data_IF_928999930634
#
_entry.id   IF_928999930634
#
_cell.length_a   1.000
_cell.length_b   1.000
_cell.length_c   1.000
_cell.angle_alpha   90.00
_cell.angle_beta   90.00
_cell.angle_gamma   90.00
#
_symmetry.space_group_name_H-M   'P 1'
#
loop_
_entity.id
_entity.type
_entity.pdbx_description
1 polymer ?
#
# COMPACT_ATOMS: atom_id res chain seq x y z
N UNK A 1 -19.24 43.78 -48.05
CA UNK A 1 -19.62 41.86 -48.67
C UNK A 1 -18.41 41.14 -47.76
N UNK A 2 -18.41 41.65 -46.70
CA UNK A 2 -17.40 41.14 -45.43
C UNK A 2 -17.63 40.54 -43.89
N UNK A 3 -19.02 40.24 -43.78
CA UNK A 3 -19.67 40.23 -42.30
C UNK A 3 -20.38 38.93 -42.16
N UNK A 4 -20.30 37.96 -42.92
CA UNK A 4 -21.34 36.65 -42.90
C UNK A 4 -20.47 35.66 -42.82
N UNK A 5 -19.07 35.33 -41.81
CA UNK A 5 -18.30 34.45 -41.98
C UNK A 5 -17.84 33.88 -40.13
N UNK A 6 -18.67 35.11 -39.58
CA UNK A 6 -17.96 34.21 -37.92
C UNK A 6 -19.21 33.87 -37.05
N UNK A 7 -20.15 34.07 -37.27
CA UNK A 7 -21.24 33.34 -36.63
C UNK A 7 -21.45 31.90 -36.45
N UNK A 8 -20.43 31.21 -37.08
CA UNK A 8 -20.91 29.65 -37.22
C UNK A 8 -20.26 28.80 -36.59
N UNK A 9 -19.11 29.52 -35.55
CA UNK A 9 -18.67 28.65 -34.25
C UNK A 9 -19.16 28.80 -33.13
N UNK A 10 -20.34 29.74 -32.95
CA UNK A 10 -20.75 29.73 -31.61
C UNK A 10 -21.79 29.28 -31.15
N UNK A 11 -22.13 27.93 -30.93
CA UNK A 11 -23.18 26.84 -30.62
C UNK A 11 -22.76 25.64 -30.17
N UNK A 12 -21.47 25.70 -29.17
CA UNK A 12 -21.34 24.21 -28.03
C UNK A 12 -21.24 24.55 -27.11
N UNK A 13 -22.60 24.79 -26.40
CA UNK A 13 -22.83 25.01 -25.46
C UNK A 13 -22.29 23.52 -24.62
N UNK A 14 -22.14 24.05 -23.47
CA UNK A 14 -21.22 22.62 -22.69
C UNK A 14 -22.57 21.70 -22.57
N UNK A 15 -23.64 21.98 -22.10
CA UNK A 15 -24.99 21.23 -22.10
C UNK A 15 -25.11 20.27 -23.20
N UNK A 16 -25.08 20.97 -24.83
CA UNK A 16 -25.60 20.25 -25.94
C UNK A 16 -24.36 18.82 -26.06
N UNK A 17 -23.14 19.61 -25.85
CA UNK A 17 -21.91 18.38 -25.99
C UNK A 17 -22.73 17.00 -24.77
N UNK A 18 -22.58 17.43 -23.89
CA UNK A 18 -23.18 16.51 -22.39
C UNK A 18 -24.18 15.35 -23.28
N UNK A 19 -25.38 15.84 -23.65
CA UNK A 19 -26.57 15.61 -24.28
C UNK A 19 -26.41 14.52 -25.41
N UNK A 20 -25.05 15.02 -26.39
CA UNK A 20 -24.34 14.60 -27.31
C UNK A 20 -23.99 12.90 -26.94
N UNK A 21 -22.21 13.28 -25.77
CA UNK A 21 -22.44 12.26 -25.17
C UNK A 21 -23.17 10.93 -24.52
N UNK A 22 -24.34 11.47 -23.76
CA UNK A 22 -25.08 10.58 -23.10
C UNK A 22 -26.00 9.97 -24.25
N UNK A 23 -26.06 10.44 -25.46
CA UNK A 23 -27.13 9.68 -26.34
C UNK A 23 -26.24 8.72 -27.08
N UNK A 24 -24.93 8.55 -27.67
CA UNK A 24 -23.92 8.15 -28.06
C UNK A 24 -23.36 6.77 -26.73
N UNK A 25 -24.16 6.60 -25.76
CA UNK A 25 -23.59 4.97 -25.27
C UNK A 25 -22.12 5.61 -24.26
N UNK A 26 -21.85 6.70 -24.92
CA UNK A 26 -20.29 6.99 -24.47
C UNK A 26 -20.10 7.26 -22.77
N UNK A 27 -20.97 7.63 -22.54
CA UNK A 27 -21.19 7.79 -20.62
C UNK A 27 -20.69 6.70 -20.02
N UNK A 28 -21.84 5.40 -20.93
CA UNK A 28 -21.78 4.22 -20.67
C UNK A 28 -20.70 3.31 -20.25
N UNK A 29 -20.06 3.40 -21.98
CA UNK A 29 -18.35 3.13 -22.06
C UNK A 29 -17.16 3.38 -21.16
N UNK A 30 -17.13 4.90 -20.60
CA UNK A 30 -16.64 5.62 -19.85
C UNK A 30 -16.79 4.77 -18.40
N UNK A 31 -18.08 4.15 -18.27
CA UNK A 31 -17.87 4.07 -16.41
C UNK A 31 -17.94 2.72 -16.82
N UNK A 32 -17.66 1.55 -17.10
CA UNK A 32 -17.68 0.44 -17.96
C UNK A 32 -15.87 0.21 -17.89
N UNK A 33 -15.43 1.13 -18.51
CA UNK A 33 -13.84 1.12 -18.85
C UNK A 33 -13.25 1.68 -17.32
N UNK A 34 -13.45 2.46 -16.74
CA UNK A 34 -13.42 2.63 -15.21
C UNK A 34 -13.68 1.66 -14.27
N UNK A 35 -14.88 1.11 -14.03
CA UNK A 35 -15.26 -0.16 -13.45
C UNK A 35 -14.15 -0.85 -13.63
N UNK A 36 -13.87 -1.29 -14.90
CA UNK A 36 -13.08 -2.33 -15.39
C UNK A 36 -11.69 -2.30 -15.12
N UNK A 37 -11.16 -1.15 -15.41
CA UNK A 37 -9.74 -0.81 -15.67
C UNK A 37 -9.39 -0.81 -13.79
N UNK A 38 -10.44 -0.16 -12.80
CA UNK A 38 -9.95 -0.64 -11.55
C UNK A 38 -9.91 -2.20 -11.02
N UNK A 39 -10.59 -2.57 -11.76
CA UNK A 39 -10.42 -3.89 -11.34
C UNK A 39 -9.38 -4.71 -11.57
N UNK A 40 -8.57 -4.39 -12.94
CA UNK A 40 -7.41 -4.95 -13.91
C UNK A 40 -6.26 -4.55 -12.66
N UNK A 41 -6.18 -3.06 -12.10
CA UNK A 41 -5.47 -2.57 -11.06
C UNK A 41 -5.54 -3.46 -10.50
N UNK A 42 -6.51 -4.05 -9.92
CA UNK A 42 -6.73 -4.85 -8.00
C UNK A 42 -6.20 -6.19 -8.75
N UNK A 43 -6.55 -6.62 -9.50
CA UNK A 43 -5.48 -7.92 -9.73
C UNK A 43 -4.14 -7.78 -10.10
N UNK A 44 -3.51 -6.58 -10.37
CA UNK A 44 -1.98 -6.39 -10.51
C UNK A 44 -1.43 -6.77 -9.13
N UNK A 45 -1.74 -6.36 -8.33
CA UNK A 45 -1.73 -6.76 -6.58
C UNK A 45 -1.40 -7.82 -6.62
N UNK A 46 -2.11 -8.56 -7.15
CA UNK A 46 -2.23 -10.35 -6.53
C UNK A 46 -1.20 -11.13 -7.87
N UNK A 47 -1.55 -10.74 -9.10
CA UNK A 47 -1.07 -11.57 -10.39
C UNK A 47 0.60 -11.21 -10.38
N UNK A 48 0.79 -9.65 -10.24
CA UNK A 48 2.26 -9.77 -10.68
C UNK A 48 3.31 -9.73 -9.61
N UNK A 49 3.34 -10.20 -8.25
CA UNK A 49 3.79 -10.80 -7.46
C UNK A 49 4.11 -12.03 -7.82
N UNK A 50 3.22 -12.45 -7.96
CA UNK A 50 2.87 -14.37 -8.32
C UNK A 50 3.76 -14.88 -9.08
N UNK A 51 3.57 -13.67 -10.48
CA UNK A 51 4.46 -13.67 -11.43
C UNK A 51 5.78 -13.15 -11.05
N UNK A 52 6.52 -12.71 -10.16
CA UNK A 52 7.58 -11.80 -10.05
C UNK A 52 7.95 -10.56 -10.68
N UNK A 53 7.19 -9.96 -11.63
CA UNK A 53 7.12 -8.71 -11.94
C UNK A 53 7.12 -7.81 -11.43
N UNK A 54 7.86 -7.10 -11.47
CA UNK A 54 8.31 -5.89 -10.51
C UNK A 54 7.71 -4.68 -10.86
N UNK A 55 7.93 -3.79 -9.72
CA UNK A 55 7.14 -2.74 -9.46
C UNK A 55 6.76 -2.19 -10.71
N UNK A 56 7.38 -1.99 -11.83
CA UNK A 56 7.50 -1.05 -13.19
C UNK A 56 6.54 -1.54 -13.82
N UNK A 57 5.98 -2.98 -13.51
CA UNK A 57 4.49 -3.67 -14.19
C UNK A 57 3.25 -3.35 -13.69
N UNK A 58 3.34 -2.79 -12.58
CA UNK A 58 1.69 -1.82 -12.22
C UNK A 58 1.49 -0.59 -12.76
N UNK A 59 3.23 -0.03 -13.02
CA UNK A 59 3.19 1.52 -13.73
C UNK A 59 2.87 1.61 -15.08
N UNK A 60 3.50 0.59 -15.74
CA UNK A 60 2.92 0.36 -17.22
C UNK A 60 1.43 -0.25 -17.58
N UNK A 61 1.15 -0.70 -16.27
CA UNK A 61 -0.20 -0.95 -16.50
C UNK A 61 -1.69 0.08 -16.58
N UNK A 62 -1.21 0.96 -15.28
CA UNK A 62 -1.76 2.35 -15.30
C UNK A 62 -1.21 3.36 -16.70
N UNK A 63 -0.71 3.21 -17.08
CA UNK A 63 -0.19 3.74 -18.22
C UNK A 63 -0.89 3.69 -19.19
N UNK A 64 -0.73 1.93 -19.72
CA UNK A 64 -1.70 1.58 -21.08
C UNK A 64 -3.14 1.68 -20.90
N UNK A 65 -3.72 1.45 -19.79
CA UNK A 65 -5.45 2.09 -19.45
C UNK A 65 -5.60 2.94 -19.34
N UNK A 66 -4.53 4.42 -19.62
CA UNK A 66 -4.97 5.72 -19.28
C UNK A 66 -4.84 6.47 -20.99
N UNK A 67 -3.80 5.54 -21.96
CA UNK A 67 -4.03 5.46 -23.24
C UNK A 67 -4.91 5.08 -23.73
N UNK A 68 -5.46 4.16 -23.58
CA UNK A 68 -6.79 2.97 -24.01
C UNK A 68 -8.01 3.54 -23.97
N UNK A 69 -7.92 4.40 -22.85
CA UNK A 69 -9.29 5.19 -21.95
C UNK A 69 -9.75 6.17 -23.25
N UNK A 70 -8.93 7.32 -24.08
CA UNK A 70 -9.01 8.36 -24.88
C UNK A 70 -9.50 7.44 -26.13
N UNK A 71 -8.91 6.48 -26.33
CA UNK A 71 -9.25 5.12 -27.17
C UNK A 71 -10.72 4.95 -27.54
N UNK A 72 -10.87 4.18 -26.37
CA UNK A 72 -12.29 3.50 -26.33
C UNK A 72 -13.33 4.20 -26.24
N UNK A 73 -12.77 5.58 -25.76
CA UNK A 73 -14.34 7.10 -25.91
C UNK A 73 -14.39 7.23 -27.27
N UNK A 74 -13.51 7.10 -28.11
CA UNK A 74 -13.31 7.67 -30.00
C UNK A 74 -14.17 6.56 -30.24
N UNK A 75 -13.66 5.48 -30.37
CA UNK A 75 -14.24 3.73 -30.70
C UNK A 75 -15.88 4.05 -29.96
N UNK A 76 -16.19 4.24 -29.40
CA UNK A 76 -17.84 4.57 -28.32
C UNK A 76 -18.10 5.47 -29.41
N UNK A 77 -17.43 6.57 -29.68
CA UNK A 77 -18.13 8.09 -29.94
C UNK A 77 -18.29 7.62 -31.84
N UNK A 78 -17.30 7.25 -32.62
CA UNK A 78 -17.47 6.80 -33.98
C UNK A 78 -18.35 5.46 -34.47
N UNK A 79 -18.19 4.22 -33.76
CA UNK A 79 -19.06 3.00 -34.08
C UNK A 79 -20.08 3.15 -32.74
N UNK A 80 -21.56 3.59 -33.29
CA UNK A 80 -22.55 3.21 -32.33
C UNK A 80 -22.91 1.63 -32.02
N UNK A 81 -22.48 1.61 -31.38
CA UNK A 81 -22.77 0.00 -30.54
C UNK A 81 -24.69 -0.07 -30.72
N UNK A 82 -25.38 -0.22 -31.70
CA UNK A 82 -26.73 -0.43 -31.84
C UNK A 82 -26.42 -1.72 -31.73
N UNK A 83 -27.61 -2.46 -30.94
CA UNK A 83 -28.22 -3.69 -30.16
C UNK A 83 -28.51 -4.49 -31.66
N UNK A 84 -28.58 -3.70 -32.67
CA UNK A 84 -29.12 -4.39 -34.01
C UNK A 84 -27.89 -4.55 -34.64
N UNK A 85 -27.52 -5.27 -35.71
CA UNK A 85 -26.56 -5.48 -36.80
C UNK A 85 -27.46 -5.53 -38.09
N UNK A 86 -26.66 -5.16 -39.13
CA UNK A 86 -27.24 -4.59 -40.13
C UNK A 86 -28.46 -5.81 -40.22
N UNK A 87 -29.66 -4.93 -40.84
CA UNK A 87 -30.81 -5.94 -41.73
C UNK A 87 -31.27 -4.69 -42.56
N UNK A 88 -30.98 -5.54 -43.69
CA UNK A 88 -31.88 -5.02 -44.61
C UNK A 88 -32.88 -5.55 -44.99
N UNK A 89 -34.50 -5.03 -45.12
CA UNK A 89 -35.82 -5.09 -45.83
C UNK A 89 -36.97 -5.71 -44.40
N UNK A 90 -37.43 -4.13 -44.53
CA UNK A 90 -39.26 -4.39 -44.77
C UNK A 90 -40.58 -5.21 -44.44
N UNK A 91 -41.41 -4.62 -44.07
CA UNK A 91 -42.79 -5.00 -43.96
C UNK A 91 -43.25 -5.27 -42.49
N UNK A 92 -44.02 -4.61 -41.41
CA UNK A 92 -45.02 -4.44 -40.87
C UNK A 92 -45.13 -6.08 -40.25
N UNK A 93 -45.48 -5.14 -38.69
CA UNK A 93 -46.66 -5.64 -37.34
C UNK A 93 -46.87 -4.41 -36.67
N UNK A 94 -47.13 -3.82 -36.43
CA UNK A 94 -47.63 -2.67 -35.38
C UNK A 94 -48.41 -3.56 -34.19
N UNK A 95 -48.03 -4.39 -33.10
CA UNK A 95 -48.72 -4.67 -32.29
C UNK A 95 -48.04 -5.35 -30.77
N UNK A 96 -47.14 -4.95 -30.62
CA UNK A 96 -46.08 -5.07 -29.54
C UNK A 96 -44.94 -4.14 -28.95
N UNK A 97 -45.36 -3.26 -27.94
CA UNK A 97 -44.90 -2.45 -27.30
C UNK A 97 -44.05 -3.52 -26.25
N UNK A 98 -42.98 -3.54 -25.55
CA UNK A 98 -42.46 -4.23 -24.77
C UNK A 98 -41.35 -3.45 -24.88
N UNK A 99 -41.15 -2.41 -24.16
CA UNK A 99 -39.80 -1.35 -23.94
C UNK A 99 -39.41 -2.38 -22.35
N UNK A 100 -38.32 -1.91 -22.00
CA UNK A 100 -37.72 -2.40 -20.21
C UNK A 100 -37.07 -3.49 -20.07
N UNK A 101 -36.36 -4.60 -20.77
CA UNK A 101 -35.81 -6.13 -20.50
C UNK A 101 -34.74 -6.02 -20.77
N UNK A 102 -33.98 -5.60 -21.25
CA UNK A 102 -32.53 -5.06 -21.70
C UNK A 102 -31.58 -4.22 -20.53
N UNK A 103 -31.70 -3.63 -19.78
CA UNK A 103 -31.45 -2.81 -17.92
C UNK A 103 -31.28 -3.51 -16.90
N UNK A 104 -32.15 -4.22 -16.67
CA UNK A 104 -32.14 -5.05 -15.37
C UNK A 104 -31.14 -6.50 -15.70
N UNK A 105 -30.24 -6.99 -16.92
CA UNK A 105 -29.70 -7.93 -17.09
C UNK A 105 -28.42 -7.30 -16.78
N UNK A 106 -27.82 -6.17 -17.03
CA UNK A 106 -26.59 -5.24 -17.14
C UNK A 106 -26.53 -5.40 -15.33
N UNK A 107 -27.58 -5.00 -14.85
CA UNK A 107 -27.25 -4.46 -13.24
C UNK A 107 -27.09 -6.09 -12.60
N UNK A 108 -27.70 -7.20 -12.90
CA UNK A 108 -27.77 -8.97 -12.12
C UNK A 108 -26.09 -8.82 -12.67
N UNK A 109 -25.83 -8.74 -13.94
CA UNK A 109 -24.33 -9.59 -14.17
C UNK A 109 -22.84 -8.53 -13.03
N UNK A 110 -23.58 -7.41 -13.39
CA UNK A 110 -22.46 -5.87 -12.52
C UNK A 110 -22.50 -6.53 -10.76
N UNK A 111 -23.98 -6.67 -10.10
CA UNK A 111 -24.04 -7.18 -8.97
C UNK A 111 -23.62 -8.73 -8.59
N UNK A 112 -23.50 -9.71 -9.79
CA UNK A 112 -23.12 -11.04 -9.42
C UNK A 112 -21.60 -10.92 -9.82
N UNK A 113 -21.11 -10.28 -10.12
CA UNK A 113 -19.51 -10.01 -10.48
C UNK A 113 -18.98 -9.48 -9.16
N UNK A 114 -19.58 -8.53 -8.71
CA UNK A 114 -19.29 -7.97 -7.57
C UNK A 114 -19.46 -8.87 -6.21
N UNK A 115 -20.44 -9.48 -6.03
CA UNK A 115 -20.87 -10.70 -4.91
C UNK A 115 -19.54 -11.93 -5.23
N UNK A 116 -19.28 -12.41 -6.41
CA UNK A 116 -18.53 -13.77 -6.55
C UNK A 116 -17.02 -12.43 -6.33
N UNK A 117 -16.62 -11.66 -6.68
CA UNK A 117 -15.30 -10.61 -6.12
C UNK A 117 -15.17 -10.83 -4.90
N UNK A 118 -16.13 -10.31 -4.17
CA UNK A 118 -16.55 -10.33 -2.47
C UNK A 118 -16.09 -11.76 -1.59
N UNK A 119 -16.86 -12.65 -2.38
CA UNK A 119 -16.78 -14.22 -1.67
C UNK A 119 -15.37 -14.71 -2.18
N UNK A 120 -14.69 -14.54 -3.12
CA UNK A 120 -13.45 -14.68 -3.59
C UNK A 120 -12.08 -13.56 -2.81
N UNK A 121 -12.29 -12.63 -2.38
CA UNK A 121 -11.62 -11.83 -1.59
C UNK A 121 -11.97 -12.25 0.26
N UNK A 122 -12.86 -12.56 0.49
CA UNK A 122 -13.72 -13.22 1.60
C UNK A 122 -13.17 -14.68 2.00
N UNK A 123 -12.77 -15.27 0.65
CA UNK A 123 -11.99 -16.74 0.83
C UNK A 123 -11.07 -16.76 1.23
N UNK A 124 -10.25 -15.77 0.42
CA UNK A 124 -8.62 -15.68 1.15
C UNK A 124 -8.28 -15.51 2.09
N UNK A 125 -8.81 -14.38 2.53
CA UNK A 125 -8.63 -13.71 4.38
C UNK A 125 -8.84 -15.13 5.07
N UNK A 126 -10.02 -16.36 5.03
CA UNK A 126 -10.22 -17.30 5.95
C UNK A 126 -9.23 -18.66 5.77
N UNK A 127 -8.56 -18.45 4.40
CA UNK A 127 -7.72 -19.90 4.06
C UNK A 127 -6.13 -19.75 4.27
N UNK A 128 -5.97 -18.69 4.35
CA UNK A 128 -4.10 -18.44 4.85
C UNK A 128 -3.67 -18.59 6.12
N UNK A 129 -4.76 -19.54 6.87
CA UNK A 129 -3.85 -20.48 8.30
C UNK A 129 -4.21 -21.71 7.53
N UNK A 130 -2.56 -21.90 7.12
CA UNK A 130 -1.98 -23.10 6.77
C UNK A 130 -1.68 -23.41 5.65
N UNK A 131 0.11 -23.58 5.28
CA UNK A 131 0.45 -23.71 3.99
C UNK A 131 1.81 -23.07 4.36
N UNK A 132 2.95 -23.71 4.95
CA UNK A 132 4.38 -23.86 4.66
C UNK A 132 4.45 -24.75 3.34
N UNK A 133 5.21 -24.59 2.35
CA UNK A 133 5.82 -25.55 1.77
C UNK A 133 6.50 -25.13 -0.12
N UNK A 134 7.50 -24.41 -0.15
CA UNK A 134 8.60 -25.04 -1.18
C UNK A 134 8.63 -24.96 -2.43
N UNK A 135 9.49 -24.40 -2.79
CA UNK A 135 10.26 -24.53 -4.63
C UNK A 135 10.55 -23.45 -5.33
N UNK A 136 11.42 -22.78 -5.26
CA UNK A 136 13.13 -23.20 -5.97
C UNK A 136 13.54 -22.70 -7.39
N UNK A 137 14.17 -21.70 -7.75
CA UNK A 137 14.72 -21.67 -9.02
C UNK A 137 14.96 -20.41 -9.17
N UNK A 138 16.11 -19.83 -9.31
CA UNK A 138 18.01 -19.78 -9.27
C UNK A 138 18.66 -19.16 -9.44
N UNK A 139 18.76 -18.41 -8.95
CA UNK A 139 20.56 -17.85 -9.40
C UNK A 139 21.80 -18.11 -7.75
N UNK A 140 22.28 -18.99 -8.02
CA UNK A 140 23.38 -19.26 -6.67
C UNK A 140 24.42 -17.90 -6.14
N UNK A 141 23.96 -17.32 -4.94
CA UNK A 141 25.20 -16.93 -4.48
C UNK A 141 25.21 -17.98 -3.20
N UNK A 142 26.11 -18.46 -3.08
CA UNK A 142 26.33 -19.23 -2.01
C UNK A 142 26.89 -18.63 -1.15
N UNK A 143 25.85 -18.26 0.00
CA UNK A 143 25.62 -17.58 1.43
C UNK A 143 25.52 -18.70 2.47
N UNK A 144 25.91 -19.17 3.25
CA UNK A 144 26.01 -20.10 4.35
C UNK A 144 24.81 -20.18 5.22
N UNK A 145 23.61 -20.99 4.46
CA UNK A 145 22.31 -21.19 4.91
C UNK A 145 22.56 -21.99 6.24
N UNK A 146 23.40 -21.38 7.20
CA UNK A 146 23.67 -22.89 8.58
C UNK A 146 24.06 -21.41 9.77
N UNK A 147 23.68 -20.51 9.51
CA UNK A 147 23.78 -19.69 10.64
C UNK A 147 22.27 -19.40 11.33
N UNK A 148 22.31 -19.58 11.84
CA UNK A 148 21.21 -18.86 13.42
C UNK A 148 21.48 -17.36 12.92
N UNK A 149 20.41 -16.40 14.09
CA UNK A 149 20.53 -15.44 14.05
C UNK A 149 21.85 -15.12 14.58
N UNK A 150 22.88 -14.02 13.45
CA UNK A 150 24.50 -13.98 14.35
C UNK A 150 24.43 -13.83 15.96
N UNK A 151 25.12 -14.68 16.47
CA UNK A 151 25.04 -14.06 17.97
C UNK A 151 24.81 -13.10 18.82
N UNK A 152 25.61 -12.06 17.93
CA UNK A 152 25.37 -10.46 18.51
C UNK A 152 24.46 -9.63 17.63
N UNK A 153 23.01 -9.75 17.49
CA UNK A 153 22.50 -8.81 16.44
C UNK A 153 21.24 -8.11 17.32
N UNK A 154 21.31 -7.09 16.41
CA UNK A 154 19.70 -6.13 17.29
C UNK A 154 18.69 -5.59 15.87
N UNK A 155 17.65 -5.25 16.30
CA UNK A 155 16.70 -4.27 15.40
C UNK A 155 16.65 -3.12 16.48
N UNK A 156 16.64 -1.89 16.10
CA UNK A 156 15.68 -0.68 16.74
C UNK A 156 14.24 -0.14 16.11
N UNK A 157 13.19 -0.96 16.37
CA UNK A 157 12.01 -0.48 15.86
C UNK A 157 11.31 0.81 16.16
N UNK A 158 10.93 1.67 15.61
CA UNK A 158 10.45 3.03 16.07
C UNK A 158 9.83 3.22 16.99
N UNK A 159 10.07 4.53 17.97
CA UNK A 159 9.80 4.48 19.55
C UNK A 159 7.84 4.79 19.06
N UNK A 160 7.19 4.18 19.86
CA UNK A 160 5.76 4.59 19.95
C UNK A 160 5.79 6.48 20.55
N UNK A 161 4.95 6.89 19.58
CA UNK A 161 4.88 8.21 20.38
C UNK A 161 3.55 8.28 21.19
N UNK A 162 3.81 7.99 22.33
CA UNK A 162 2.40 8.19 23.50
C UNK A 162 1.90 9.57 23.85
N UNK A 163 2.38 10.80 23.07
CA UNK A 163 1.99 11.81 23.29
C UNK A 163 0.60 12.35 23.06
N UNK A 164 0.02 13.42 23.22
CA UNK A 164 -1.46 13.41 22.22
C UNK A 164 -1.23 14.20 21.23
N UNK A 165 -0.25 14.71 20.89
CA UNK A 165 0.25 15.43 19.36
C UNK A 165 0.44 14.43 18.60
N UNK A 166 0.46 13.89 17.65
CA UNK A 166 0.94 12.98 16.44
C UNK A 166 2.09 14.16 15.77
N UNK A 167 2.19 15.57 15.99
CA UNK A 167 3.13 16.25 15.35
C UNK A 167 4.69 15.97 16.23
N UNK A 168 4.65 15.38 17.48
CA UNK A 168 5.88 14.56 18.21
C UNK A 168 6.39 13.41 17.44
N UNK A 169 5.76 13.05 16.45
CA UNK A 169 6.27 11.17 16.16
C UNK A 169 7.79 11.79 15.12
N UNK A 170 7.75 12.77 14.22
CA UNK A 170 9.55 13.38 14.62
C UNK A 170 10.58 12.64 15.39
N UNK A 171 10.20 13.15 16.66
CA UNK A 171 10.99 12.81 17.98
C UNK A 171 10.96 11.42 17.82
N UNK A 172 10.35 10.62 17.78
CA UNK A 172 10.78 9.14 18.59
C UNK A 172 11.00 8.34 17.77
N UNK A 173 10.81 8.87 16.19
CA UNK A 173 11.18 8.05 15.05
C UNK A 173 12.77 8.87 14.92
N UNK A 174 12.71 9.91 15.28
CA UNK A 174 14.50 10.37 15.37
C UNK A 174 15.63 10.16 16.77
N UNK A 175 14.72 9.74 17.51
CA UNK A 175 15.24 9.07 18.79
C UNK A 175 15.61 7.76 18.45
N UNK A 176 15.01 6.57 17.76
CA UNK A 176 15.13 5.83 17.07
C UNK A 176 16.21 5.67 16.13
N UNK A 177 16.28 6.44 15.49
CA UNK A 177 17.07 6.45 14.40
C UNK A 177 18.71 6.93 14.95
N UNK A 178 18.94 7.93 15.59
CA UNK A 178 19.96 8.19 16.40
C UNK A 178 20.24 6.91 17.30
N UNK A 179 20.05 5.83 18.19
CA UNK A 179 19.94 4.75 18.67
C UNK A 179 20.80 4.07 17.76
N UNK A 180 19.67 3.77 16.56
CA UNK A 180 19.90 2.70 15.45
C UNK A 180 21.58 2.97 15.09
N UNK A 181 22.01 4.47 14.36
CA UNK A 181 23.20 4.89 14.07
C UNK A 181 24.62 4.41 14.95
N UNK A 182 24.31 4.80 16.53
CA UNK A 182 24.92 4.93 17.61
C UNK A 182 25.00 2.88 17.87
N UNK A 183 24.18 2.06 17.88
CA UNK A 183 23.94 0.78 17.83
C UNK A 183 25.02 -0.21 16.97
N UNK A 184 25.16 0.90 15.51
CA UNK A 184 25.57 0.10 14.41
C UNK A 184 26.97 0.48 14.59
N UNK A 185 27.56 1.87 14.79
CA UNK A 185 29.00 2.13 15.13
C UNK A 185 29.83 1.16 15.85
N UNK A 186 28.89 -0.48 16.63
CA UNK A 186 29.58 -1.27 17.56
C UNK A 186 29.98 -2.18 16.61
N UNK A 187 31.09 -2.68 16.13
CA UNK A 187 32.31 -3.08 15.42
C UNK A 187 31.26 -5.32 15.70
N UNK A 188 31.35 -5.41 16.70
CA UNK A 188 30.52 -6.56 17.64
C UNK A 188 29.54 -6.96 17.29
N UNK A 189 28.30 -5.79 16.96
CA UNK A 189 27.08 -5.87 17.02
C UNK A 189 26.44 -6.02 15.41
N UNK A 190 25.77 -6.84 15.17
CA UNK A 190 25.27 -6.54 13.56
C UNK A 190 23.61 -6.04 13.82
N UNK A 191 23.46 -4.89 13.40
CA UNK A 191 22.45 -3.85 13.31
C UNK A 191 21.41 -3.86 12.28
N UNK A 192 20.08 -4.17 12.52
CA UNK A 192 19.19 -4.24 11.31
C UNK A 192 19.04 -3.12 10.43
N UNK A 193 18.81 -3.15 9.52
CA UNK A 193 18.63 -1.12 8.55
C UNK A 193 17.68 -0.62 9.02
N UNK A 194 17.69 0.40 8.87
CA UNK A 194 16.61 1.39 9.44
C UNK A 194 15.26 1.21 8.37
N UNK A 195 15.28 0.91 7.11
CA UNK A 195 14.35 0.71 6.32
C UNK A 195 13.64 -0.54 6.45
N UNK A 196 14.36 -1.73 6.80
CA UNK A 196 13.72 -2.56 7.40
C UNK A 196 13.30 -2.69 8.98
N UNK A 197 13.46 -2.17 9.54
CA UNK A 197 13.33 -1.66 11.03
C UNK A 197 11.99 -1.21 11.09
N UNK A 198 11.88 -0.03 10.47
CA UNK A 198 10.90 0.54 10.05
C UNK A 198 9.76 0.38 9.48
N UNK A 199 9.76 -0.64 8.73
CA UNK A 199 9.00 -1.27 7.83
C UNK A 199 7.67 -1.95 8.59
N UNK A 200 7.76 -2.66 10.03
CA UNK A 200 7.15 -2.85 11.17
C UNK A 200 6.08 -1.45 11.55
N UNK A 201 6.84 0.02 11.56
CA UNK A 201 5.67 0.80 11.65
C UNK A 201 3.90 0.80 11.50
N UNK A 202 3.60 1.14 12.89
CA UNK A 202 2.46 1.06 13.09
C UNK A 202 2.05 -0.45 12.76
N UNK A 203 2.04 -1.65 12.51
CA UNK A 203 1.56 -2.80 12.46
C UNK A 203 1.86 -3.47 13.54
N UNK A 204 0.45 -4.33 14.13
CA UNK A 204 0.32 -5.42 15.08
C UNK A 204 1.28 -6.81 14.81
N UNK A 205 2.15 -6.94 14.88
CA UNK A 205 3.48 -8.17 14.81
C UNK A 205 3.74 -8.19 15.76
N UNK A 206 3.91 -9.78 15.73
CA UNK A 206 4.38 -10.43 17.25
C UNK A 206 6.26 -10.43 17.41
N UNK A 207 6.77 -9.77 17.96
CA UNK A 207 7.85 -9.30 18.09
C UNK A 207 9.46 -10.63 18.16
N UNK A 208 8.74 -11.78 17.74
CA UNK A 208 9.18 -12.89 17.13
C UNK A 208 9.39 -13.20 15.83
N UNK A 209 8.22 -13.04 15.08
CA UNK A 209 8.11 -13.00 13.86
C UNK A 209 8.57 -11.82 13.39
N UNK A 210 8.96 -10.55 14.08
CA UNK A 210 9.87 -9.45 13.70
C UNK A 210 11.47 -9.86 13.22
N UNK A 211 11.84 -10.26 14.99
CA UNK A 211 12.85 -11.05 15.31
C UNK A 211 13.36 -12.51 13.74
N UNK A 212 12.74 -13.28 13.54
CA UNK A 212 12.45 -13.59 12.71
C UNK A 212 12.88 -13.45 11.28
N UNK A 213 12.13 -12.56 10.88
CA UNK A 213 12.28 -11.53 9.56
C UNK A 213 13.60 -11.29 9.33
N UNK A 214 14.13 -10.14 9.84
CA UNK A 214 14.96 -9.35 10.64
C UNK A 214 16.30 -10.40 10.90
N UNK A 215 16.01 -11.59 10.83
CA UNK A 215 17.43 -12.53 11.67
C UNK A 215 18.32 -11.76 12.43
N UNK A 216 17.41 -11.43 13.77
CA UNK A 216 18.21 -10.54 14.67
C UNK A 216 17.81 -11.07 16.01
N UNK A 217 18.63 -11.69 16.87
CA UNK A 217 18.71 -12.00 18.10
C UNK A 217 18.10 -11.15 19.18
N UNK A 218 17.79 -10.03 19.22
CA UNK A 218 17.36 -8.75 20.39
C UNK A 218 16.51 -8.04 19.27
N UNK A 219 15.50 -7.25 19.95
CA UNK A 219 14.52 -6.09 19.53
C UNK A 219 15.03 -4.91 20.56
N UNK A 220 15.28 -3.91 20.29
CA UNK A 220 15.00 -2.54 20.98
C UNK A 220 13.83 -1.88 20.65
N UNK A 221 13.43 -1.35 21.73
CA UNK A 221 11.84 -0.67 21.10
C UNK A 221 11.59 0.14 22.66
N UNK A 222 10.58 0.86 22.16
CA UNK A 222 10.25 1.70 23.46
C UNK A 222 9.06 2.81 23.15
N UNK A 223 8.70 4.09 23.98
CA UNK A 223 7.50 4.68 23.47
C UNK A 223 8.28 6.09 23.88
N UNK A 224 7.78 7.07 23.92
CA UNK A 224 8.21 8.68 23.97
C UNK A 224 6.61 9.12 24.43
N UNK A 225 7.04 9.79 25.66
CA UNK A 225 5.77 10.55 25.89
C UNK A 225 5.98 12.14 26.12
N UNK A 226 5.37 13.05 25.72
CA UNK A 226 5.98 14.30 26.05
C UNK A 226 4.48 15.14 26.68
N UNK A 227 5.04 15.79 27.20
CA UNK A 227 4.01 16.74 27.92
C UNK A 227 4.63 18.42 28.66
N UNK A 228 4.09 18.91 27.54
CA UNK A 228 5.05 20.90 27.85
C UNK A 228 6.43 20.44 27.72
N UNK A 229 6.90 21.18 28.56
CA UNK A 229 8.55 21.36 28.12
C UNK A 229 8.89 19.60 28.87
N UNK A 230 8.51 18.56 29.38
CA UNK A 230 9.08 17.15 30.05
C UNK A 230 8.98 16.40 28.75
N UNK A 231 9.63 15.35 28.54
CA UNK A 231 9.31 14.57 27.67
C UNK A 231 10.17 13.10 28.82
N UNK A 232 9.31 11.94 29.15
CA UNK A 232 9.42 11.01 29.41
C UNK A 232 10.22 9.77 28.20
N UNK A 233 10.96 8.76 27.76
CA UNK A 233 11.40 7.99 27.08
C UNK A 233 11.41 6.58 27.83
N UNK A 234 10.80 5.38 27.31
CA UNK A 234 10.52 4.27 27.86
C UNK A 234 11.50 3.20 27.12
N UNK A 235 12.90 2.56 27.00
CA UNK A 235 13.15 1.80 26.15
C UNK A 235 13.35 0.12 26.87
N UNK A 236 13.57 -0.47 25.49
CA UNK A 236 13.15 -1.63 26.60
C UNK A 236 14.17 -2.77 25.08
N UNK A 237 15.06 -3.67 26.12
CA UNK A 237 15.95 -4.62 25.33
C UNK A 237 14.93 -6.11 25.06
N UNK A 238 14.64 -6.76 24.35
CA UNK A 238 13.93 -7.80 24.10
C UNK A 238 14.61 -9.26 23.63
N UNK A 239 14.53 -10.45 24.09
CA UNK A 239 14.64 -11.75 23.32
C UNK A 239 14.04 -11.83 21.85
N UNK A 240 14.44 -11.56 21.11
CA UNK A 240 13.50 -11.85 19.73
C UNK A 240 13.54 -13.59 19.59
N UNK A 241 13.74 -14.36 20.27
CA UNK A 241 13.50 -16.29 20.40
C UNK A 241 12.19 -16.18 21.19
N UNK A 242 12.05 -15.06 22.39
CA UNK A 242 10.88 -15.98 23.20
C UNK A 242 10.11 -14.87 23.59
N UNK A 243 10.21 -13.32 23.17
CA UNK A 243 9.83 -12.42 23.44
C UNK A 243 10.05 -11.82 24.93
N UNK A 244 10.72 -12.07 25.98
CA UNK A 244 10.97 -11.82 27.12
C UNK A 244 11.63 -10.92 26.99
N UNK A 245 11.78 -9.62 28.19
CA UNK A 245 12.52 -8.77 28.25
C UNK A 245 13.71 -8.79 29.14
N UNK A 246 15.03 -8.68 28.73
CA UNK A 246 16.21 -8.19 28.98
C UNK A 246 16.50 -7.49 29.62
N UNK A 247 16.43 -6.05 29.40
CA UNK A 247 16.41 -4.71 30.02
C UNK A 247 15.12 -3.79 30.00
N UNK A 248 15.02 -2.86 30.75
CA UNK A 248 14.22 -1.68 30.30
C UNK A 248 14.71 -0.44 31.48
N UNK A 249 14.35 0.41 30.97
CA UNK A 249 14.49 1.97 31.69
C UNK A 249 13.59 2.88 30.86
N UNK A 250 13.58 4.00 31.75
CA UNK A 250 12.86 5.06 31.27
C UNK A 250 13.60 6.41 32.20
N UNK A 251 13.66 7.21 30.78
CA UNK A 251 14.31 8.68 31.21
C UNK A 251 13.38 9.72 31.32
N UNK A 252 13.30 10.72 32.23
CA UNK A 252 12.40 11.59 32.47
C UNK A 252 13.85 13.17 32.15
N UNK A 253 13.45 14.13 31.36
CA UNK A 253 14.36 15.35 30.62
C UNK A 253 13.06 16.39 30.84
N UNK A 254 13.52 17.61 30.69
CA UNK A 254 13.33 18.90 30.28
C UNK A 254 13.83 19.03 28.51
N UNK A 255 12.90 19.54 27.98
CA UNK A 255 12.85 19.69 26.75
C UNK A 255 13.70 21.28 26.02
N UNK A 256 14.74 21.26 26.53
CA UNK A 256 15.26 23.08 26.37
C UNK A 256 15.68 22.36 25.53
N UNK A 257 17.36 21.52 25.03
CA UNK A 257 17.73 21.16 24.07
C UNK A 257 16.93 19.72 23.05
N UNK A 258 16.06 19.95 22.29
CA UNK A 258 15.25 18.53 22.17
C UNK A 258 16.59 17.37 21.60
N UNK A 259 17.67 18.09 20.47
CA UNK A 259 18.90 17.64 20.22
C UNK A 259 19.75 17.36 20.83
N UNK A 260 20.09 17.87 21.67
CA UNK A 260 20.99 17.68 22.96
C UNK A 260 20.62 16.21 23.46
N UNK A 261 19.02 16.67 24.10
CA UNK A 261 18.39 15.69 24.97
C UNK A 261 18.38 13.79 24.41
N UNK A 262 18.16 14.07 22.82
CA UNK A 262 18.60 12.72 22.18
C UNK A 262 20.05 11.84 22.44
N UNK A 263 21.03 12.94 21.38
CA UNK A 263 22.11 12.38 21.95
C UNK A 263 22.65 12.18 23.49
N UNK A 264 22.19 12.42 24.50
CA UNK A 264 22.41 12.11 26.01
C UNK A 264 21.39 10.83 25.90
N UNK A 265 20.78 10.88 25.94
CA UNK A 265 19.59 9.41 26.05
C UNK A 265 20.24 8.25 25.43
N UNK A 266 20.10 8.55 23.89
CA UNK A 266 20.36 7.26 22.94
C UNK A 266 22.40 6.88 23.49
N UNK A 267 23.35 7.66 23.91
CA UNK A 267 24.04 6.89 24.52
C UNK A 267 24.44 6.61 25.60
N UNK A 268 23.52 7.08 26.67
CA UNK A 268 22.99 6.23 28.05
C UNK A 268 22.62 5.04 27.75
N UNK A 269 21.19 4.63 26.38
CA UNK A 269 20.64 3.53 26.58
C UNK A 269 21.85 2.73 25.80
N UNK A 270 22.88 3.08 24.66
CA UNK A 270 23.84 2.20 24.11
C UNK A 270 24.96 1.62 25.12
N UNK A 271 25.57 2.52 26.16
CA UNK A 271 25.78 1.91 27.12
C UNK A 271 25.42 0.82 27.97
N UNK A 272 23.93 0.96 28.28
CA UNK A 272 23.42 0.19 28.98
C UNK A 272 23.01 -1.22 28.89
N UNK A 273 23.23 -1.19 27.10
CA UNK A 273 22.78 -1.88 26.54
C UNK A 273 24.25 -3.09 26.18
N UNK A 274 25.54 -2.23 25.89
CA UNK A 274 26.58 -2.35 25.59
C UNK A 274 27.13 -3.62 27.21
N UNK A 275 26.55 -3.27 27.98
CA UNK A 275 26.72 -4.32 29.08
C UNK A 275 25.48 -5.31 29.65
N UNK A 276 24.98 -5.19 28.58
CA UNK A 276 23.64 -6.49 28.78
C UNK A 276 24.01 -7.50 27.66
N UNK A 277 24.48 -6.76 26.51
CA UNK A 277 25.28 -7.88 25.17
C UNK A 277 26.71 -8.20 25.41
N UNK A 278 26.62 -7.70 26.32
CA UNK A 278 28.47 -8.25 26.47
C UNK A 278 29.00 -9.73 26.88
#
# INVERSE_FOLDING_TARGET
MLKSGLDRVSGLTMGGFFNELKRRNVVRVAVMYLVFGWVLIQLTDILFPMFGIPEWGGRLAVILLGMGFPLALIFAWVFELTPEGVKLEKNVDRSQSVTHTTARRLDLITITLLVFALIVLGASNVANRNGSTGGQGGTEVEQDASAGPSPESIAVLPFVNMSDDPANEYFSDGLAEELLNDLARIDALRVAGRTSSFAFKGKDTDLREIGERLNVKNILEGSVHKAGNRVRITAQLINASDGYHLWSATYERELDDIFAIQQEISSSIVKALKVTLS
#
